data_IF_396895637045
#
_entry.id   IF_396895637045
#
_cell.length_a   1.000
_cell.length_b   1.000
_cell.length_c   1.000
_cell.angle_alpha   90.00
_cell.angle_beta   90.00
_cell.angle_gamma   90.00
#
_symmetry.space_group_name_H-M   'P 1'
#
loop_
_entity.id
_entity.type
_entity.pdbx_description
1 polymer ?
#
# COMPACT_ATOMS: atom_id res chain seq x y z
N UNK A 1 -3.49 -18.98 -6.31
CA UNK A 1 -3.04 -18.88 -5.50
C UNK A 1 -3.34 -17.30 -4.95
N UNK A 2 -3.35 -16.68 -3.87
CA UNK A 2 -3.68 -15.39 -3.10
C UNK A 2 -2.24 -14.96 -3.29
N UNK A 3 -2.40 -13.61 -4.08
CA UNK A 3 -1.44 -12.78 -4.09
C UNK A 3 -1.66 -11.23 -2.90
N UNK A 4 -0.77 -10.51 -2.56
CA UNK A 4 -0.77 -9.31 -1.93
C UNK A 4 0.71 -8.57 -2.52
N UNK A 5 -0.36 -7.39 -3.04
CA UNK A 5 0.61 -6.26 -3.16
C UNK A 5 1.23 -6.04 -1.49
N UNK A 6 2.29 -5.51 -1.50
CA UNK A 6 2.52 -5.04 0.00
C UNK A 6 3.27 -3.49 0.15
N UNK A 7 3.51 -2.51 0.60
CA UNK A 7 3.75 -1.26 0.33
C UNK A 7 4.46 -1.15 1.62
N UNK A 8 5.67 -1.03 1.89
CA UNK A 8 5.82 -0.48 3.08
C UNK A 8 6.65 1.27 2.93
N UNK A 9 6.47 1.63 3.90
CA UNK A 9 6.82 2.92 4.07
C UNK A 9 7.42 3.74 5.22
N UNK A 10 8.59 4.46 5.17
CA UNK A 10 9.00 4.88 6.29
C UNK A 10 8.52 6.37 6.63
N UNK A 11 8.12 6.32 7.67
CA UNK A 11 7.61 8.03 7.76
C UNK A 11 8.20 8.87 8.74
N UNK A 12 8.59 9.69 8.13
CA UNK A 12 8.88 11.36 9.37
C UNK A 12 8.28 11.19 10.28
N UNK A 13 8.44 11.08 11.24
CA UNK A 13 7.71 10.85 12.58
C UNK A 13 7.18 12.29 12.99
N UNK A 14 7.47 13.48 12.24
CA UNK A 14 6.80 14.62 12.21
C UNK A 14 5.55 14.72 11.57
N UNK A 15 5.35 14.31 10.93
CA UNK A 15 3.99 13.70 9.75
C UNK A 15 3.35 12.59 9.77
N UNK A 16 3.41 11.60 11.02
CA UNK A 16 3.08 10.48 11.31
C UNK A 16 1.62 10.34 11.93
N UNK A 17 1.20 11.61 12.17
CA UNK A 17 -0.53 11.82 12.63
C UNK A 17 -1.17 12.05 11.18
N UNK A 18 -0.59 13.09 10.76
CA UNK A 18 -1.64 13.35 8.90
C UNK A 18 -1.22 12.19 8.40
N UNK A 19 0.00 11.51 8.02
CA UNK A 19 -0.22 10.38 7.26
C UNK A 19 -1.30 9.28 7.62
N UNK A 20 -1.18 8.91 8.86
CA UNK A 20 -2.40 7.78 9.54
C UNK A 20 -3.68 8.59 8.96
N UNK A 21 -4.18 10.12 9.36
CA UNK A 21 -5.52 10.62 9.32
C UNK A 21 -5.98 10.40 7.49
N UNK A 22 -5.01 10.75 6.69
CA UNK A 22 -4.87 10.83 5.53
C UNK A 22 -5.23 9.64 4.74
N UNK A 23 -4.38 8.13 5.11
CA UNK A 23 -4.56 6.64 4.62
C UNK A 23 -5.78 6.29 5.15
N UNK A 24 -6.53 6.76 6.14
CA UNK A 24 -7.78 6.16 7.11
C UNK A 24 -9.14 6.82 6.02
N UNK A 25 -8.85 7.88 6.14
CA UNK A 25 -9.87 8.77 5.07
C UNK A 25 -10.03 8.41 4.10
N UNK A 26 -8.85 8.75 2.93
CA UNK A 26 -8.56 8.64 1.51
C UNK A 26 -8.17 7.29 0.97
N UNK A 27 -6.57 7.32 1.28
CA UNK A 27 -6.19 6.46 0.52
C UNK A 27 -6.21 5.09 0.35
N UNK A 28 -6.57 4.41 1.63
CA UNK A 28 -6.84 3.21 1.33
C UNK A 28 -7.98 2.52 1.02
N UNK A 29 -9.48 3.37 0.87
CA UNK A 29 -10.85 3.30 0.80
C UNK A 29 -10.71 3.59 -0.83
N UNK A 30 -10.06 4.72 -1.50
CA UNK A 30 -9.86 4.90 -3.16
C UNK A 30 -8.63 4.15 -3.49
N UNK A 31 -7.48 3.40 -2.78
CA UNK A 31 -7.16 2.19 -3.48
C UNK A 31 -7.56 0.76 -3.59
N UNK A 32 -8.65 0.30 -2.35
CA UNK A 32 -9.23 -0.85 -2.37
C UNK A 32 -10.46 -0.45 -3.93
N UNK A 33 -10.72 0.48 -3.81
CA UNK A 33 -11.74 0.69 -4.96
C UNK A 33 -11.12 0.52 -6.46
N UNK A 34 -9.87 1.59 -6.52
CA UNK A 34 -9.57 1.57 -7.72
C UNK A 34 -8.50 0.63 -8.53
N UNK A 35 -7.64 -0.45 -7.07
CA UNK A 35 -7.27 -1.11 -7.54
C UNK A 35 -8.30 -2.69 -7.66
N UNK A 36 -9.09 -2.73 -7.67
CA UNK A 36 -10.25 -3.87 -7.54
C UNK A 36 -9.35 -5.17 -6.96
N UNK A 37 -9.17 -4.49 -5.34
CA UNK A 37 -8.68 -5.21 -4.38
C UNK A 37 -9.55 -6.17 -3.96
N UNK A 38 -9.24 -7.68 -3.20
CA UNK A 38 -10.35 -8.16 -2.84
C UNK A 38 -10.52 -7.55 -0.97
N UNK A 39 -9.36 -7.27 -0.58
CA UNK A 39 -9.20 -6.51 0.96
C UNK A 39 -8.08 -5.61 0.47
N UNK A 40 -8.45 -4.49 1.59
CA UNK A 40 -7.15 -3.78 1.66
C UNK A 40 -6.85 -3.73 3.27
N UNK A 41 -5.55 -3.58 3.85
CA UNK A 41 -4.91 -3.57 5.36
C UNK A 41 -4.48 -2.70 5.19
N UNK A 42 -3.99 -2.13 6.66
CA UNK A 42 -3.00 -1.61 6.99
C UNK A 42 -2.71 -1.44 8.58
N UNK A 43 -0.79 -1.42 8.67
CA UNK A 43 -1.08 -1.06 10.22
C UNK A 43 0.77 -0.77 10.52
N UNK A 44 0.90 -0.03 11.38
CA UNK A 44 2.05 0.42 11.89
C UNK A 44 2.87 -1.00 12.30
N UNK A 45 4.54 -1.12 12.25
CA UNK A 45 5.37 -2.23 12.48
C UNK A 45 5.50 -1.93 14.51
N UNK A 46 4.90 -3.27 15.04
CA UNK A 46 5.48 -2.51 16.86
C UNK A 46 6.94 -2.61 16.50
N UNK A 47 7.31 -2.91 15.79
CA UNK A 47 9.12 -2.91 16.06
C UNK A 47 9.77 -1.98 15.89
N UNK A 48 8.87 -0.90 14.56
CA UNK A 48 9.61 -0.05 14.28
C UNK A 48 8.84 0.84 14.36
N UNK A 49 8.16 1.97 14.88
CA UNK A 49 6.97 2.53 14.97
C UNK A 49 6.56 3.94 13.74
N UNK A 50 7.56 3.96 13.14
CA UNK A 50 7.94 4.54 12.36
C UNK A 50 7.72 4.03 10.52
N UNK A 51 7.19 2.81 10.44
CA UNK A 51 6.98 2.01 9.26
C UNK A 51 5.53 2.08 9.15
N UNK A 52 5.26 1.92 8.47
CA UNK A 52 3.54 1.55 7.82
C UNK A 52 3.47 0.64 7.16
N UNK A 53 2.72 -0.49 7.04
CA UNK A 53 2.64 -1.68 5.71
C UNK A 53 1.17 -1.77 5.60
N UNK A 54 1.11 -1.62 3.88
CA UNK A 54 -0.04 -1.30 3.62
C UNK A 54 -0.31 -3.03 2.84
N UNK A 55 -1.58 -3.72 2.89
CA UNK A 55 -1.35 -4.92 2.27
C UNK A 55 -3.29 -4.87 1.27
N UNK A 56 -2.84 -5.29 0.20
CA UNK A 56 -3.96 -5.51 -0.68
C UNK A 56 -3.80 -6.48 -1.30
N UNK A 57 -5.28 -6.86 -1.13
CA UNK A 57 -5.14 -9.12 -1.64
C UNK A 57 -6.16 -9.10 -2.80
N UNK A 58 -5.48 -9.57 -4.29
CA UNK A 58 -5.73 -9.92 -4.78
C UNK A 58 -6.34 -11.69 -5.43
N UNK A 59 -6.43 -12.24 -5.82
CA UNK A 59 -6.84 -13.56 -6.29
C UNK A 59 -6.04 -14.43 -6.63
N UNK A 60 -5.03 -13.66 -7.73
CA UNK A 60 -4.29 -14.36 -7.93
C UNK A 60 -2.51 -13.29 -8.04
N UNK A 61 -1.87 -14.14 -9.08
CA UNK A 61 -0.61 -12.58 -8.97
C UNK A 61 -1.11 -12.35 -10.42
N UNK A 62 -0.80 -13.19 -11.46
CA UNK A 62 -1.66 -12.08 -12.48
C UNK A 62 -2.25 -10.60 -12.58
N UNK A 63 -3.62 -10.88 -11.62
CA UNK A 63 -4.48 -9.72 -11.35
C UNK A 63 -3.57 -8.50 -10.23
N UNK A 64 -2.25 -9.27 -9.12
CA UNK A 64 -1.45 -8.38 -8.80
C UNK A 64 -0.75 -7.18 -9.78
N UNK A 65 -0.17 -8.01 -10.89
CA UNK A 65 1.45 -7.41 -11.46
C UNK A 65 0.13 -6.48 -12.65
N UNK A 66 -0.62 -7.29 -13.07
CA UNK A 66 -1.43 -6.26 -14.08
C UNK A 66 -1.88 -4.90 -13.45
N UNK A 67 -2.37 -4.92 -12.18
CA UNK A 67 -2.61 -3.81 -11.27
C UNK A 67 -0.94 -2.57 -10.77
N UNK A 68 0.02 -3.59 -10.35
CA UNK A 68 1.31 -2.88 -10.33
C UNK A 68 1.89 -2.27 -11.58
N UNK A 69 1.58 -2.71 -12.81
CA UNK A 69 2.27 -1.99 -14.04
C UNK A 69 0.70 -0.79 -15.17
N UNK A 70 -0.26 -0.86 -14.31
CA UNK A 70 -1.42 -0.12 -14.65
C UNK A 70 -1.16 1.39 -14.52
N UNK A 71 -1.85 1.97 -15.74
CA UNK A 71 -2.53 3.43 -15.19
C UNK A 71 -2.55 4.01 -14.01
N UNK A 72 -3.69 3.35 -13.82
CA UNK A 72 -4.38 3.42 -12.03
C UNK A 72 -3.28 3.78 -10.84
N UNK A 73 -2.39 2.59 -10.76
CA UNK A 73 -0.59 2.60 -10.30
C UNK A 73 -0.13 3.46 -10.05
N UNK A 74 -0.07 4.07 -11.53
CA UNK A 74 1.03 5.62 -11.88
C UNK A 74 0.43 6.27 -11.54
N UNK A 75 -1.03 6.27 -11.55
CA UNK A 75 -2.17 7.64 -10.52
C UNK A 75 -1.71 7.90 -9.37
N UNK A 76 -1.72 7.26 -8.71
CA UNK A 76 -1.70 6.67 -7.21
C UNK A 76 -0.19 6.89 -6.87
N UNK A 77 0.85 6.61 -7.43
CA UNK A 77 2.09 6.51 -7.17
C UNK A 77 2.26 8.50 -7.12
N UNK A 78 1.93 9.00 -8.14
CA UNK A 78 2.07 10.29 -8.09
C UNK A 78 1.25 10.87 -7.49
N UNK A 79 0.30 10.89 -7.21
CA UNK A 79 -0.37 11.93 -6.10
C UNK A 79 0.13 11.45 -4.42
N UNK A 80 0.26 10.19 -4.01
CA UNK A 80 0.83 10.02 -3.09
C UNK A 80 2.56 10.58 -2.75
N UNK A 81 3.32 10.96 -3.95
CA UNK A 81 4.58 11.58 -3.85
C UNK A 81 4.39 13.04 -3.76
N UNK A 82 3.48 13.63 -4.50
CA UNK A 82 3.09 15.04 -4.25
C UNK A 82 2.70 15.45 -3.13
N UNK A 83 1.95 14.59 -2.37
CA UNK A 83 1.50 14.72 -0.77
C UNK A 83 2.60 14.97 0.36
N UNK A 84 3.45 13.69 0.23
CA UNK A 84 4.46 13.51 0.85
C UNK A 84 5.94 13.18 -0.06
N UNK A 85 5.76 14.33 -0.59
CA UNK A 85 7.93 14.58 -1.12
C UNK A 85 8.74 14.76 -0.21
N UNK A 86 9.96 14.07 0.48
CA UNK A 86 10.81 14.53 1.38
C UNK A 86 10.03 14.02 2.69
N UNK A 87 9.29 13.31 2.69
CA UNK A 87 8.97 12.97 4.42
C UNK A 87 8.61 11.33 4.25
N UNK A 88 8.07 10.50 3.16
CA UNK A 88 8.07 9.19 3.06
C UNK A 88 8.86 8.56 2.30
N UNK A 89 9.66 7.40 2.59
CA UNK A 89 10.86 6.74 1.69
C UNK A 89 9.73 5.39 1.74
N UNK A 90 9.76 4.73 0.29
CA UNK A 90 8.86 3.64 0.65
C UNK A 90 9.33 2.55 -0.70
N UNK A 91 8.59 1.41 -0.40
CA UNK A 91 9.39 0.46 -0.90
C UNK A 91 7.64 -0.67 -1.59
N UNK A 92 7.65 -1.29 -2.49
CA UNK A 92 6.65 -2.21 -2.80
C UNK A 92 6.96 -3.78 -3.38
N UNK A 93 6.64 -4.37 -2.66
CA UNK A 93 6.64 -5.99 -3.47
C UNK A 93 5.11 -6.66 -3.56
N UNK A 94 5.64 -8.17 -4.59
CA UNK A 94 4.56 -9.00 -4.85
C UNK A 94 4.64 -10.01 -3.94
N UNK A 95 3.65 -10.55 -3.39
CA UNK A 95 3.75 -11.73 -2.61
C UNK A 95 2.72 -13.07 -2.85
N UNK A 96 2.99 -13.68 -3.60
CA UNK A 96 2.29 -14.85 -4.27
C UNK A 96 2.08 -16.02 -2.78
N UNK A 97 1.29 -16.45 -1.94
CA UNK A 97 1.26 -17.57 -1.02
C UNK A 97 1.74 -18.89 -2.08
N UNK A 98 2.95 -19.55 -1.50
CA UNK A 98 3.38 -21.44 -1.84
C UNK A 98 2.53 -21.79 -1.29
N UNK A 99 2.14 -21.71 -0.46
CA UNK A 99 1.74 -22.70 0.77
C UNK A 99 0.80 -22.04 1.79
N UNK A 100 -0.60 -22.52 2.19
CA UNK A 100 -1.74 -21.76 3.23
C UNK A 100 -2.03 -23.08 4.29
N UNK A 101 -1.84 -23.44 5.29
CA UNK A 101 -2.52 -24.87 5.93
C UNK A 101 -3.02 -24.06 7.25
#
# INVERSE_FOLDING_TARGET
MTAYLIVRAEVDPSVKSQFDAWYQKEHLPDALKAFHAVTAKRGWSSVDPHVHIAFYEFPDLDAANTLLHSETMKGFIKEFDLHWVGKVVRSRELVEFSQAI
#
